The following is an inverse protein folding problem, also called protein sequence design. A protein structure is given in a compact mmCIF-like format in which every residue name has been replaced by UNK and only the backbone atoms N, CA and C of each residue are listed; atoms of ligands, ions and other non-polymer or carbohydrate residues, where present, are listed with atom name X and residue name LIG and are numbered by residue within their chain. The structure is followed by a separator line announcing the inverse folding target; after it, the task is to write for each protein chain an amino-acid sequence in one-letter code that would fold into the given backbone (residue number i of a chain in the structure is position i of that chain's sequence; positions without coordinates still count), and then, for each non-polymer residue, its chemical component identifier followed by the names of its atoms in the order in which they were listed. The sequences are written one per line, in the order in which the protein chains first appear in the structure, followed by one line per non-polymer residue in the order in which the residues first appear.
data_IF_132212554492
#
_entry.id   IF_132212554492
#
_cell.length_a   1.000
_cell.length_b   1.000
_cell.length_c   1.000
_cell.angle_alpha   90.00
_cell.angle_beta   90.00
_cell.angle_gamma   90.00
#
_symmetry.space_group_name_H-M   'P 1'
#
loop_
_entity.id
_entity.type
_entity.pdbx_description
1 polymer ?
#
# COMPACT_ATOMS: atom_id res chain seq x y z
N UNK A 1 -10.75 11.90 6.62
CA UNK A 1 -10.95 11.26 5.29
C UNK A 1 -10.38 10.52 4.75
N UNK A 2 -11.73 9.52 4.46
CA UNK A 2 -11.14 8.40 3.91
C UNK A 2 -10.84 8.00 2.55
N UNK A 3 -9.42 6.87 2.76
CA UNK A 3 -8.85 6.36 1.01
C UNK A 3 -9.72 6.17 -0.07
N UNK A 4 -10.27 6.59 -0.80
CA UNK A 4 -10.79 6.12 -1.48
C UNK A 4 -9.63 5.86 -3.20
N UNK A 5 -9.31 4.09 -3.20
CA UNK A 5 -7.77 4.18 -4.35
C UNK A 5 -8.55 4.81 -5.29
N UNK A 6 -9.92 4.22 -5.65
CA UNK A 6 -9.96 4.90 -7.47
C UNK A 6 -10.42 6.02 -7.35
N UNK A 7 -10.24 7.08 -6.40
CA UNK A 7 -10.36 8.17 -6.71
C UNK A 7 -9.16 8.85 -5.32
N UNK A 8 -7.91 8.31 -5.85
CA UNK A 8 -7.10 8.97 -5.00
C UNK A 8 -6.62 10.23 -5.58
N UNK A 9 -7.60 11.66 -4.65
CA UNK A 9 -7.36 12.99 -5.83
C UNK A 9 -6.26 13.89 -4.37
N UNK A 10 -5.70 12.64 -3.50
CA UNK A 10 -4.81 13.62 -2.46
C UNK A 10 -3.60 14.81 -2.80
N UNK A 11 -3.73 16.08 -2.42
CA UNK A 11 -2.69 16.41 -3.05
C UNK A 11 -1.38 15.94 -2.15
N UNK A 12 -0.08 16.37 -2.87
CA UNK A 12 0.96 15.58 -2.13
C UNK A 12 2.00 16.85 -2.50
N UNK A 13 2.90 17.37 -1.47
CA UNK A 13 4.17 18.05 -1.56
C UNK A 13 5.11 17.63 -2.73
N UNK A 14 5.39 16.72 -2.84
CA UNK A 14 6.56 16.04 -3.96
C UNK A 14 5.96 14.97 -4.37
N UNK A 15 6.72 14.40 -5.95
CA UNK A 15 6.33 13.87 -6.81
C UNK A 15 6.49 12.21 -6.18
N UNK A 16 7.75 12.35 -5.13
CA UNK A 16 7.89 10.88 -5.04
C UNK A 16 6.88 10.08 -3.70
N UNK A 17 6.39 10.99 -3.11
CA UNK A 17 5.26 10.80 -1.56
C UNK A 17 4.02 10.09 -2.59
N UNK A 18 3.76 11.30 -4.21
CA UNK A 18 3.04 11.05 -5.07
C UNK A 18 3.19 9.29 -5.29
N UNK A 19 4.11 8.93 -6.27
CA UNK A 19 4.57 7.97 -6.55
C UNK A 19 4.93 6.69 -6.02
N UNK A 20 5.12 7.08 -4.39
CA UNK A 20 4.93 5.93 -3.41
C UNK A 20 3.52 5.56 -2.85
N UNK A 21 2.62 6.27 -2.90
CA UNK A 21 1.05 6.24 -2.57
C UNK A 21 0.66 5.28 -3.27
N UNK A 22 0.91 5.83 -5.17
CA UNK A 22 0.19 5.38 -5.94
C UNK A 22 0.64 3.29 -5.78
N UNK A 23 2.20 3.62 -5.73
CA UNK A 23 2.54 1.98 -5.29
C UNK A 23 1.92 1.26 -4.35
N UNK A 24 1.70 2.13 -3.28
CA UNK A 24 0.77 1.26 -2.34
C UNK A 24 -0.53 1.25 -2.45
N UNK A 25 -1.15 1.75 -3.45
CA UNK A 25 -2.15 1.70 -3.74
C UNK A 25 -2.52 -0.39 -4.42
N UNK A 26 -1.29 0.04 -5.67
CA UNK A 26 -1.21 -0.70 -6.37
C UNK A 26 -1.18 -2.28 -5.68
N UNK A 27 -0.13 -1.89 -5.11
CA UNK A 27 -0.06 -3.34 -3.83
C UNK A 27 -0.98 -4.31 -3.14
N UNK A 28 -1.73 -3.23 -2.96
CA UNK A 28 -3.37 -4.09 -2.22
C UNK A 28 -4.13 -4.22 -3.11
N UNK A 29 -4.16 -3.49 -4.20
CA UNK A 29 -5.15 -3.80 -5.47
C UNK A 29 -4.92 -4.94 -5.65
N UNK A 30 -3.38 -5.04 -6.24
CA UNK A 30 -3.22 -6.31 -6.65
C UNK A 30 -3.17 -7.73 -5.60
N UNK A 31 -3.11 -7.33 -4.16
CA UNK A 31 -3.42 -8.31 -3.10
C UNK A 31 -4.57 -8.76 -3.09
N UNK A 32 -5.88 -7.91 -3.36
CA UNK A 32 -7.26 -7.96 -3.14
C UNK A 32 -7.85 -8.18 -2.19
N UNK A 33 -8.65 -7.63 -1.09
CA UNK A 33 -9.60 -7.48 -0.34
C UNK A 33 -10.14 -9.27 0.02
N UNK A 34 -10.16 -10.43 -0.76
CA UNK A 34 -10.56 -11.22 -0.48
C UNK A 34 -9.38 -12.26 0.66
N UNK A 35 -8.11 -11.98 -0.05
CA UNK A 35 -6.84 -12.52 0.75
C UNK A 35 -6.40 -11.56 1.70
N UNK A 36 -6.54 -10.41 1.80
CA UNK A 36 -6.45 -9.18 2.81
C UNK A 36 -7.35 -9.84 4.21
N UNK A 37 -8.27 -10.01 4.02
CA UNK A 37 -9.64 -10.17 4.93
C UNK A 37 -8.56 -11.80 5.38
N UNK A 38 -8.69 -12.66 4.70
CA UNK A 38 -8.15 -14.06 4.93
C UNK A 38 -6.72 -14.17 5.50
N UNK A 39 -5.67 -13.51 5.31
CA UNK A 39 -4.49 -13.03 6.42
C UNK A 39 -5.01 -12.37 7.66
N UNK A 40 -5.71 -11.47 7.64
CA UNK A 40 -5.67 -10.77 9.27
C UNK A 40 -6.95 -12.37 9.84
N UNK A 41 -7.74 -12.63 9.08
CA UNK A 41 -8.47 -13.54 10.11
C UNK A 41 -7.31 -14.75 10.32
N UNK A 42 -6.74 -15.23 9.55
CA UNK A 42 -6.02 -16.42 10.13
C UNK A 42 -4.09 -16.03 10.76
N UNK A 43 -4.35 -14.17 10.64
CA UNK A 43 -2.95 -13.91 11.36
C UNK A 43 -1.34 -14.12 10.82
N UNK A 44 -2.29 -14.05 9.37
CA UNK A 44 -0.63 -14.59 8.59
C UNK A 44 -0.03 -13.33 9.02
N UNK A 45 1.94 -13.45 9.13
CA UNK A 45 2.41 -12.44 9.12
C UNK A 45 2.80 -11.82 7.68
N UNK A 46 2.60 -10.62 8.02
CA UNK A 46 2.76 -9.96 6.50
C UNK A 46 3.80 -9.20 5.66
N UNK A 47 5.06 -11.01 5.95
CA UNK A 47 6.01 -10.29 5.15
C UNK A 47 6.31 -10.02 4.05
N UNK A 48 5.26 -10.38 3.21
CA UNK A 48 5.15 -9.13 1.78
C UNK A 48 5.03 -7.89 1.50
N UNK A 49 4.31 -7.31 2.85
CA UNK A 49 4.08 -6.06 2.56
C UNK A 49 5.56 -5.03 3.07
N UNK A 50 6.25 -6.07 3.98
CA UNK A 50 7.36 -5.86 4.51
C UNK A 50 8.83 -5.71 3.57
N UNK A 51 8.19 -6.70 2.57
CA UNK A 51 9.31 -7.07 1.32
C UNK A 51 9.28 -5.76 0.44
N UNK A 52 7.56 -5.49 0.55
CA UNK A 52 7.14 -4.10 -0.76
C UNK A 52 7.99 -3.04 0.10
N UNK A 53 7.84 -3.26 1.24
CA UNK A 53 8.16 -1.50 1.95
C UNK A 53 9.75 -1.30 2.07
N UNK A 54 10.56 -2.42 2.13
CA UNK A 54 11.83 -2.38 1.95
C UNK A 54 12.28 -1.89 0.41
N UNK A 55 11.70 -2.47 -0.35
CA UNK A 55 11.96 -2.61 -1.68
C UNK A 55 12.18 -1.13 -2.13
N UNK A 56 10.45 -0.22 -2.11
CA UNK A 56 10.55 1.10 -2.20
C UNK A 56 11.10 1.85 -1.86
N UNK A 57 11.63 1.75 -0.47
CA UNK A 57 12.58 2.78 0.31
C UNK A 57 11.72 3.46 1.13
N UNK A 58 10.26 3.44 1.37
CA UNK A 58 9.57 4.15 2.16
C UNK A 58 9.79 4.45 3.15
N UNK A 59 10.58 4.15 3.96
CA UNK A 59 10.81 4.79 5.48
C UNK A 59 12.39 4.94 5.56
N UNK A 60 13.11 4.64 4.20
CA UNK A 60 14.59 5.04 4.52
C UNK A 60 15.07 5.65 3.48
N UNK A 61 14.50 7.06 2.68
CA UNK A 61 15.16 7.54 1.94
C UNK A 61 15.75 8.62 2.07
#
# INVERSE_FOLDING_TARGET
MLLNPHEHNRPYHDETSTEIMRKTIEFFENKGRRRIKEDDHERVWYSDFLDFVAREKIFAK
#
